data_IF_748764132378
#
_entry.id   IF_748764132378
#
_cell.length_a   1.000
_cell.length_b   1.000
_cell.length_c   1.000
_cell.angle_alpha   90.00
_cell.angle_beta   90.00
_cell.angle_gamma   90.00
#
_symmetry.space_group_name_H-M   'P 1'
#
loop_
_entity.id
_entity.type
_entity.pdbx_description
1 polymer ?
#
# COMPACT_ATOMS: atom_id res chain seq x y z
N UNK A 1 -14.63 21.55 10.07
CA UNK A 1 -13.39 21.32 10.50
C UNK A 1 -13.06 20.17 9.43
N UNK A 2 -12.47 20.39 8.26
CA UNK A 2 -11.87 18.87 7.81
C UNK A 2 -10.68 18.44 8.51
N UNK A 3 -11.03 17.20 8.66
CA UNK A 3 -10.05 16.34 9.11
C UNK A 3 -9.08 15.78 8.62
N UNK A 4 -7.67 15.64 8.35
CA UNK A 4 -6.83 15.64 8.03
C UNK A 4 -6.14 14.14 7.46
N UNK A 5 -7.14 12.84 8.16
CA UNK A 5 -6.93 11.80 8.67
C UNK A 5 -6.80 10.67 7.93
N UNK A 6 -5.98 11.19 6.69
CA UNK A 6 -5.57 9.93 5.52
C UNK A 6 -4.28 9.92 5.15
N UNK A 7 -3.49 9.04 5.40
CA UNK A 7 -2.53 8.79 5.07
C UNK A 7 -1.85 9.44 3.75
N UNK A 8 -0.93 10.29 3.52
CA UNK A 8 -0.26 10.85 2.43
C UNK A 8 0.98 10.63 1.63
N UNK A 9 1.03 10.71 0.63
CA UNK A 9 2.33 10.89 -0.53
C UNK A 9 2.98 12.21 -0.43
N UNK A 10 4.23 12.75 -0.70
CA UNK A 10 4.83 13.70 -0.59
C UNK A 10 5.76 13.39 -1.72
N UNK A 11 5.66 13.94 -2.90
CA UNK A 11 6.84 14.23 -3.52
C UNK A 11 7.79 15.62 -3.53
N UNK A 12 9.16 15.51 -3.29
CA UNK A 12 10.25 16.24 -3.29
C UNK A 12 10.94 16.43 -4.26
N UNK A 13 11.61 18.15 -5.12
CA UNK A 13 12.14 18.33 -5.95
C UNK A 13 14.18 18.03 -4.90
N UNK A 14 15.01 17.76 -5.61
CA UNK A 14 16.21 17.28 -5.39
C UNK A 14 16.70 18.47 -3.65
N UNK A 15 16.14 19.57 -3.75
CA UNK A 15 16.26 20.62 -3.02
C UNK A 15 15.49 20.84 -2.16
N UNK A 16 14.67 20.07 -2.01
CA UNK A 16 13.80 19.45 -0.70
C UNK A 16 11.84 20.57 -0.91
N UNK A 17 12.18 21.16 -2.08
CA UNK A 17 10.77 22.17 -2.73
C UNK A 17 9.98 20.61 -2.99
N UNK A 18 8.71 20.99 -1.96
CA UNK A 18 7.54 20.32 -1.96
C UNK A 18 7.26 20.04 -4.01
N UNK A 19 6.99 19.78 -4.34
CA UNK A 19 5.65 19.47 -5.81
C UNK A 19 4.72 18.91 -5.94
N UNK A 20 4.39 17.96 -5.11
CA UNK A 20 2.94 17.83 -4.71
C UNK A 20 2.92 16.66 -3.22
N UNK A 21 1.21 17.16 -2.83
CA UNK A 21 1.05 16.42 -1.26
C UNK A 21 -0.10 16.01 -1.59
N UNK A 22 -0.65 14.50 -1.88
CA UNK A 22 -1.45 13.81 -2.02
C UNK A 22 -2.05 13.17 -0.93
N UNK A 23 -3.21 12.83 -0.63
CA UNK A 23 -3.94 11.81 0.65
C UNK A 23 -4.91 10.42 -0.15
N UNK A 24 -4.55 9.30 0.36
CA UNK A 24 -5.25 8.47 -0.44
C UNK A 24 -6.38 7.98 1.00
N UNK A 25 -6.66 6.60 0.44
CA UNK A 25 -7.71 6.06 1.83
C UNK A 25 -8.66 6.39 1.92
N UNK A 26 -9.69 6.32 2.63
CA UNK A 26 -10.81 6.48 3.19
C UNK A 26 -10.84 7.59 4.39
N UNK A 27 -11.61 8.67 3.66
CA UNK A 27 -11.72 9.95 4.95
C UNK A 27 -12.48 9.62 6.13
N UNK A 28 -12.13 9.98 6.66
CA UNK A 28 -12.81 9.63 8.50
C UNK A 28 -13.13 8.63 8.82
N UNK A 29 -11.87 7.87 8.68
CA UNK A 29 -12.20 6.25 8.91
C UNK A 29 -10.99 6.23 9.66
N UNK A 30 -10.59 5.17 10.42
CA UNK A 30 -9.57 4.60 11.87
C UNK A 30 -8.24 5.10 10.67
N UNK A 31 -7.03 4.74 10.62
CA UNK A 31 -5.87 5.75 9.97
C UNK A 31 -5.78 4.35 8.92
N UNK A 32 -5.90 4.71 8.05
CA UNK A 32 -5.17 3.54 6.97
C UNK A 32 -3.43 4.38 6.89
N UNK A 33 -2.44 3.37 6.66
CA UNK A 33 -0.91 3.90 6.80
C UNK A 33 -0.29 3.47 5.55
N UNK A 34 0.61 4.20 5.12
CA UNK A 34 1.86 3.60 4.25
C UNK A 34 3.08 3.20 4.95
N UNK A 35 3.70 2.06 4.46
CA UNK A 35 4.93 1.46 5.37
C UNK A 35 6.05 1.40 4.53
N UNK A 36 5.92 1.80 3.20
CA UNK A 36 6.75 1.60 2.24
C UNK A 36 6.71 1.83 1.08
N UNK A 37 7.80 3.02 0.48
CA UNK A 37 7.62 3.42 -1.06
C UNK A 37 8.78 3.04 -2.04
N UNK A 38 8.89 2.75 -3.07
CA UNK A 38 9.91 2.27 -4.48
C UNK A 38 9.23 3.53 -5.80
N UNK A 39 10.37 3.94 -6.06
CA UNK A 39 9.70 4.93 -7.40
C UNK A 39 9.84 3.48 -8.59
N UNK A 40 8.85 3.88 -9.13
CA UNK A 40 8.50 3.29 -10.71
C UNK A 40 9.29 3.22 -11.95
N UNK A 41 9.64 2.74 -13.11
CA UNK A 41 10.30 3.36 -14.26
C UNK A 41 9.41 4.21 -14.81
N UNK A 42 8.33 4.32 -14.69
CA UNK A 42 7.33 5.79 -15.34
C UNK A 42 7.67 6.83 -14.00
N UNK A 43 8.50 7.00 -13.91
CA UNK A 43 8.12 8.38 -12.85
C UNK A 43 7.66 8.39 -11.58
N UNK A 44 6.51 7.63 -11.64
CA UNK A 44 5.41 7.39 -11.03
C UNK A 44 6.60 6.45 -9.36
N UNK A 45 5.54 6.23 -8.34
CA UNK A 45 5.59 5.41 -7.33
C UNK A 45 4.54 4.25 -6.87
N UNK A 46 5.52 3.33 -5.96
CA UNK A 46 4.51 2.10 -5.42
C UNK A 46 4.23 1.74 -4.42
N UNK A 47 3.60 1.81 -3.75
CA UNK A 47 3.80 2.24 -2.23
C UNK A 47 3.15 1.27 -1.35
N UNK A 48 3.44 0.93 -0.45
CA UNK A 48 2.88 -0.22 0.15
C UNK A 48 2.40 0.14 1.43
N UNK A 49 1.09 -0.43 2.56
CA UNK A 49 0.63 0.16 3.57
C UNK A 49 -0.63 -1.15 3.56
N UNK A 50 -1.51 -0.70 4.74
CA UNK A 50 -2.13 -1.38 5.27
C UNK A 50 -3.72 -0.48 5.31
N UNK A 51 -4.57 -0.95 4.65
CA UNK A 51 -6.13 -0.32 4.83
C UNK A 51 -6.78 -1.20 5.35
N UNK A 52 -7.72 0.01 6.25
CA UNK A 52 -8.56 -0.61 7.18
C UNK A 52 -9.69 -0.68 6.22
N UNK A 53 -10.36 -1.78 6.45
CA UNK A 53 -11.81 -2.13 5.84
C UNK A 53 -12.77 -1.59 7.46
N UNK A 54 -13.85 -1.05 7.02
CA UNK A 54 -14.73 -0.52 7.70
C UNK A 54 -15.77 -2.38 7.40
N UNK A 55 -15.85 -2.69 8.65
CA UNK A 55 -16.91 -4.01 8.74
C UNK A 55 -17.42 -3.57 10.02
N UNK A 56 -18.86 -4.01 10.45
CA UNK A 56 -19.31 -3.72 11.54
C UNK A 56 -18.46 -4.92 12.61
N UNK A 57 -18.19 -3.59 13.26
CA UNK A 57 -17.43 -4.49 14.77
C UNK A 57 -15.89 -4.75 14.71
N UNK A 58 -15.09 -4.93 13.37
CA UNK A 58 -14.40 -5.49 13.36
C UNK A 58 -13.14 -4.28 12.16
N UNK A 59 -11.84 -4.20 12.83
CA UNK A 59 -11.02 -3.68 12.02
C UNK A 59 -9.94 -4.73 11.84
N UNK A 60 -10.04 -4.95 10.54
CA UNK A 60 -9.20 -6.02 9.74
C UNK A 60 -8.09 -4.91 8.98
N UNK A 61 -6.88 -5.18 8.78
CA UNK A 61 -5.66 -4.34 7.52
C UNK A 61 -5.72 -5.28 7.06
N UNK A 62 -5.95 -5.13 5.44
CA UNK A 62 -5.23 -6.02 4.33
C UNK A 62 -4.02 -4.82 4.18
N UNK A 63 -4.14 -5.72 3.22
CA UNK A 63 -2.32 -5.68 2.75
C UNK A 63 -2.98 -4.34 1.30
N UNK A 64 -2.40 -3.23 1.51
CA UNK A 64 -2.46 -2.24 0.23
C UNK A 64 -1.47 -2.13 -0.44
N UNK A 65 -1.50 -2.11 -2.03
CA UNK A 65 -0.59 -1.96 -2.44
C UNK A 65 -1.14 -0.87 -3.93
N UNK A 66 -0.63 0.24 -4.04
CA UNK A 66 -1.10 1.09 -4.78
C UNK A 66 0.09 1.91 -5.92
N UNK A 67 -0.26 1.85 -7.11
CA UNK A 67 0.57 2.94 -8.05
C UNK A 67 0.29 3.78 -8.24
N UNK A 68 1.03 4.97 -8.14
CA UNK A 68 0.75 6.55 -8.80
C UNK A 68 1.39 7.32 -9.57
N UNK A 69 0.83 7.63 -10.58
CA UNK A 69 1.77 8.53 -11.42
C UNK A 69 3.33 9.40 -11.17
N UNK A 70 3.45 10.35 -11.91
CA UNK A 70 4.45 11.14 -11.18
C UNK A 70 3.51 12.52 -11.08
N UNK A 71 2.11 12.68 -11.02
CA UNK A 71 1.44 13.79 -10.85
C UNK A 71 0.72 13.12 -9.15
N UNK A 72 1.26 11.88 -8.57
CA UNK A 72 0.49 11.64 -7.89
C UNK A 72 -1.00 11.01 -7.80
N UNK A 73 -1.46 11.21 -8.98
CA UNK A 73 -2.78 10.18 -9.75
C UNK A 73 -2.97 8.84 -9.58
N UNK A 74 -3.45 8.36 -8.71
CA UNK A 74 -4.04 6.53 -8.78
C UNK A 74 -3.58 6.04 -10.25
N UNK A 75 -2.88 5.39 -10.42
CA UNK A 75 -3.10 4.47 -11.97
C UNK A 75 -3.69 2.75 -11.33
N UNK A 76 -3.34 2.68 -10.49
CA UNK A 76 -3.85 1.11 -9.68
C UNK A 76 -4.08 1.19 -8.57
N UNK A 77 -4.65 -0.07 -7.93
CA UNK A 77 -4.67 0.20 -6.44
C UNK A 77 -5.15 -1.50 -6.10
N UNK A 78 -4.46 -2.27 -5.15
CA UNK A 78 -4.83 -3.56 -4.66
C UNK A 78 -4.98 -3.77 -3.23
N UNK A 79 -6.05 -4.20 -2.56
CA UNK A 79 -6.29 -4.92 -1.50
C UNK A 79 -6.16 -6.02 -1.28
N UNK A 80 -5.20 -6.70 -0.61
CA UNK A 80 -5.06 -8.07 -0.47
C UNK A 80 -4.94 -8.70 0.75
N UNK A 81 -6.06 -9.18 1.52
CA UNK A 81 -6.02 -9.64 2.90
C UNK A 81 -7.27 -10.98 2.75
N UNK A 82 -7.35 -11.91 3.88
CA UNK A 82 -8.40 -12.57 3.97
C UNK A 82 -9.54 -12.17 4.58
N UNK A 83 -10.64 -11.88 4.54
CA UNK A 83 -12.17 -11.68 5.55
C UNK A 83 -11.65 -12.24 6.58
N UNK A 84 -11.67 -11.19 8.07
CA UNK A 84 -12.01 -11.54 8.96
C UNK A 84 -9.98 -11.92 10.08
N UNK A 85 -9.05 -11.31 9.04
CA UNK A 85 -7.54 -11.23 9.46
C UNK A 85 -6.84 -10.27 9.50
N UNK A 86 -5.69 -9.86 10.68
CA UNK A 86 -4.99 -8.74 9.83
C UNK A 86 -3.75 -9.51 9.40
N UNK A 87 -3.68 -8.70 8.29
CA UNK A 87 -2.56 -8.30 7.11
C UNK A 87 -1.80 -7.04 7.33
N UNK A 88 -0.46 -7.39 7.31
CA UNK A 88 0.57 -6.21 7.27
C UNK A 88 1.70 -6.12 6.27
N UNK A 89 1.45 -5.17 5.45
CA UNK A 89 2.41 -4.67 4.48
C UNK A 89 3.69 -4.06 5.51
N UNK A 90 5.03 -4.63 5.30
CA UNK A 90 5.66 -4.13 5.45
C UNK A 90 6.98 -3.52 4.44
N UNK A 91 6.87 -4.19 3.19
CA UNK A 91 8.37 -3.61 2.36
C UNK A 91 7.76 -3.60 0.82
N UNK A 92 8.07 -2.70 0.16
CA UNK A 92 8.34 -3.28 -1.17
C UNK A 92 9.58 -3.10 -2.13
N UNK A 93 9.83 -3.21 -3.10
CA UNK A 93 11.02 -3.57 -3.53
C UNK A 93 10.78 -3.77 -5.26
N UNK A 94 11.18 -3.00 -6.31
CA UNK A 94 11.26 -2.95 -7.54
C UNK A 94 12.32 -4.14 -8.15
N UNK A 95 12.19 -4.38 -9.15
CA UNK A 95 12.87 -5.67 -9.69
C UNK A 95 13.09 -5.30 -10.94
N UNK A 96 13.89 -5.82 -11.75
CA UNK A 96 14.35 -5.78 -12.61
C UNK A 96 13.90 -5.43 -14.39
N UNK A 97 12.78 -5.86 -14.12
CA UNK A 97 12.18 -6.70 -15.12
C UNK A 97 10.87 -5.30 -14.96
N UNK A 98 10.45 -4.66 -13.91
CA UNK A 98 9.66 -3.52 -13.42
C UNK A 98 8.46 -4.19 -13.18
N UNK A 99 8.90 -5.46 -12.27
CA UNK A 99 7.75 -6.15 -11.41
C UNK A 99 7.81 -5.51 -10.26
N UNK A 100 7.19 -5.64 -9.09
CA UNK A 100 7.52 -5.55 -7.78
C UNK A 100 7.04 -6.95 -6.79
N UNK A 101 7.97 -7.05 -5.72
CA UNK A 101 7.63 -7.71 -4.98
C UNK A 101 7.22 -6.94 -3.94
N UNK A 102 6.29 -7.35 -2.91
CA UNK A 102 5.82 -6.30 -1.84
C UNK A 102 6.02 -7.86 -0.66
N UNK A 103 5.96 -7.09 0.54
CA UNK A 103 6.56 -8.33 2.18
C UNK A 103 5.56 -8.05 2.80
N UNK A 104 5.52 -8.98 3.50
CA UNK A 104 4.35 -8.47 5.16
C UNK A 104 4.31 -9.87 5.59
N UNK A 105 3.12 -10.00 6.49
CA UNK A 105 2.84 -10.80 7.28
C UNK A 105 1.05 -10.88 7.47
N UNK A 106 0.34 -12.00 7.50
CA UNK A 106 -0.98 -12.34 7.53
C UNK A 106 -1.13 -13.40 9.25
N UNK A 107 -2.42 -13.49 9.60
CA UNK A 107 -2.63 -14.14 10.39
C UNK A 107 -3.36 -15.63 10.37
N UNK A 108 -2.88 -16.75 9.71
CA UNK A 108 -3.52 -17.80 9.46
C UNK A 108 -3.90 -18.61 10.22
N UNK A 109 -4.28 -18.35 11.48
CA UNK A 109 -4.80 -19.16 12.72
C UNK A 109 -5.21 -17.86 13.79
N UNK A 110 -5.71 -18.97 14.64
CA UNK A 110 -5.51 -17.39 16.04
C UNK A 110 -4.35 -17.96 16.75
N UNK A 111 -3.20 -17.20 16.61
CA UNK A 111 -2.26 -16.42 17.03
C UNK A 111 -0.89 -17.28 15.95
N UNK A 112 -1.27 -17.79 14.95
CA UNK A 112 0.01 -18.22 13.72
C UNK A 112 -0.01 -17.05 13.06
N UNK A 113 1.16 -16.43 12.86
CA UNK A 113 0.94 -15.21 11.33
C UNK A 113 2.49 -16.07 10.94
N UNK A 114 2.10 -15.87 9.65
CA UNK A 114 2.80 -16.57 8.71
C UNK A 114 3.43 -15.40 7.76
N UNK A 115 4.64 -15.62 6.87
CA UNK A 115 5.47 -14.52 5.98
C UNK A 115 3.92 -14.59 5.11
N UNK A 116 3.97 -13.32 4.34
CA UNK A 116 3.59 -13.58 2.79
C UNK A 116 4.52 -12.37 1.74
N UNK A 117 4.57 -13.20 0.45
CA UNK A 117 5.35 -12.56 -0.68
C UNK A 117 4.47 -12.54 -1.83
N UNK A 118 4.37 -11.50 -2.49
CA UNK A 118 3.47 -10.99 -3.37
C UNK A 118 4.45 -10.49 -4.44
N UNK A 119 4.20 -10.99 -6.04
CA UNK A 119 4.66 -10.49 -6.84
C UNK A 119 3.84 -9.34 -7.54
N UNK A 120 4.30 -8.43 -8.16
CA UNK A 120 2.82 -7.71 -8.43
C UNK A 120 3.34 -7.36 -10.29
N UNK A 121 3.25 -7.71 -10.97
CA UNK A 121 3.36 -6.86 -12.28
C UNK A 121 3.27 -4.79 -12.83
N UNK A 122 4.30 -4.71 -13.65
CA UNK A 122 3.89 -3.24 -13.73
C UNK A 122 2.33 -2.92 -13.67
N UNK A 123 1.70 -3.52 -14.43
CA UNK A 123 0.62 -3.15 -14.54
C UNK A 123 -0.42 -3.39 -13.20
N UNK A 124 -0.37 -4.00 -12.27
CA UNK A 124 -0.99 -4.19 -11.13
C UNK A 124 -1.35 -5.49 -11.20
N UNK A 125 -0.92 -6.49 -11.62
CA UNK A 125 -1.53 -7.67 -11.65
C UNK A 125 -0.37 -8.63 -10.92
N UNK A 126 -1.38 -9.24 -9.60
CA UNK A 126 -0.73 -9.92 -8.73
C UNK A 126 -0.48 -10.81 -8.95
N UNK A 127 0.82 -12.26 -8.47
CA UNK A 127 0.81 -13.34 -8.22
C UNK A 127 0.96 -13.91 -7.09
N UNK A 128 0.01 -14.64 -6.40
CA UNK A 128 0.73 -15.36 -5.19
C UNK A 128 1.55 -16.13 -4.95
N UNK A 129 2.28 -16.41 -4.31
CA UNK A 129 3.08 -17.89 -3.89
C UNK A 129 2.60 -17.72 -2.36
N UNK A 130 1.73 -18.91 -2.05
CA UNK A 130 1.23 -19.10 -1.04
C UNK A 130 2.39 -20.26 -0.56
#
# INVERSE_FOLDING_TARGET
MIKKDGPFVLRMAEYGNIQWVKRYGIRNTLPDSFTEVVEADDGGFVIVGNKIEEREFYFYDDFWIMKVDQNGDEVWSLEIGQNDRYDKANDVIKLSDGSYIATGWSFIDDGIAAMRLIRISSDGISYGIN
#
